data_IF_170407409583
#
_entry.id   IF_170407409583
#
_cell.length_a   1.000
_cell.length_b   1.000
_cell.length_c   1.000
_cell.angle_alpha   90.00
_cell.angle_beta   90.00
_cell.angle_gamma   90.00
#
_symmetry.space_group_name_H-M   'P 1'
#
loop_
_entity.id
_entity.type
_entity.pdbx_description
1 polymer ?
#
# COMPACT_ATOMS: atom_id res chain seq x y z
N UNK A 1 -5.01 10.88 0.63
CA UNK A 1 -6.64 10.72 0.20
C UNK A 1 -7.39 10.19 0.92
N UNK A 2 -8.81 9.94 0.52
CA UNK A 2 -9.39 8.42 1.33
C UNK A 2 -9.91 8.02 0.00
N UNK A 3 -10.56 6.74 0.46
CA UNK A 3 -11.16 5.77 -0.36
C UNK A 3 -12.38 6.36 -1.03
N UNK A 4 -12.56 6.25 -2.18
CA UNK A 4 -13.96 6.71 -2.32
C UNK A 4 -15.04 5.65 -2.03
N UNK A 5 -16.33 6.59 -1.67
CA UNK A 5 -17.68 5.98 -1.40
C UNK A 5 -18.73 6.33 -1.97
N UNK A 6 -19.62 5.69 -1.90
CA UNK A 6 -20.94 6.09 -2.40
C UNK A 6 -21.71 6.87 -0.85
N UNK A 7 -22.30 8.11 -0.63
CA UNK A 7 -23.65 8.33 0.14
C UNK A 7 -24.08 9.30 -0.24
N UNK A 8 -24.93 10.18 0.77
CA UNK A 8 -25.74 11.09 0.20
C UNK A 8 -25.12 12.44 -0.46
N UNK A 9 -23.84 12.36 -0.17
CA UNK A 9 -23.01 13.74 -0.78
C UNK A 9 -21.70 13.04 -1.48
N UNK A 10 -21.29 12.26 -1.76
CA UNK A 10 -20.97 11.53 -2.71
C UNK A 10 -20.84 10.47 -3.72
N UNK A 11 -20.96 10.22 -4.47
CA UNK A 11 -20.94 9.18 -5.69
C UNK A 11 -19.64 8.32 -6.44
N UNK A 12 -19.28 7.14 -6.54
CA UNK A 12 -18.50 6.64 -7.57
C UNK A 12 -18.56 6.04 -8.46
N UNK A 13 -17.74 6.03 -9.98
CA UNK A 13 -18.25 5.13 -11.01
C UNK A 13 -16.91 4.41 -11.47
N UNK A 14 -16.90 2.73 -11.14
CA UNK A 14 -15.50 1.81 -11.81
C UNK A 14 -15.96 1.98 -12.95
N UNK A 15 -14.55 2.34 -13.29
CA UNK A 15 -14.18 2.27 -14.56
C UNK A 15 -13.16 0.72 -14.69
N UNK A 16 -13.26 -0.41 -14.07
CA UNK A 16 -13.23 -1.61 -14.73
C UNK A 16 -13.82 -2.25 -15.79
N UNK A 17 -13.39 -3.02 -16.08
CA UNK A 17 -13.83 -3.69 -17.49
C UNK A 17 -12.21 -3.95 -18.51
N UNK A 18 -12.85 -3.84 -20.10
CA UNK A 18 -12.21 -4.32 -20.56
C UNK A 18 -11.50 -2.64 -21.26
N UNK A 19 -10.23 -2.46 -20.93
CA UNK A 19 -9.64 -1.05 -21.74
C UNK A 19 -8.64 -1.90 -22.86
N UNK A 20 -8.77 -0.50 -23.96
CA UNK A 20 -7.77 -0.96 -25.19
C UNK A 20 -6.79 -0.51 -24.61
N UNK A 21 -5.39 -1.84 -25.25
CA UNK A 21 -3.86 -2.04 -24.51
C UNK A 21 -3.32 -2.15 -26.06
N UNK A 22 -2.10 -1.72 -25.82
CA UNK A 22 -0.77 -1.51 -26.49
C UNK A 22 0.27 -1.43 -26.05
N UNK A 23 1.21 -2.55 -26.37
CA UNK A 23 2.44 -2.33 -25.82
C UNK A 23 3.16 -1.45 -26.65
N UNK A 24 4.22 -1.31 -26.09
CA UNK A 24 4.96 0.31 -26.61
C UNK A 24 6.95 0.02 -26.90
N UNK A 25 7.24 -1.45 -27.19
CA UNK A 25 8.51 -1.46 -27.07
C UNK A 25 9.41 -0.86 -27.82
N UNK A 26 9.76 0.35 -28.35
CA UNK A 26 10.26 1.28 -28.60
C UNK A 26 9.88 2.53 -28.35
N UNK A 27 8.79 2.81 -27.36
CA UNK A 27 9.26 3.75 -26.39
C UNK A 27 8.15 5.18 -27.52
N UNK A 28 7.83 4.35 -28.46
CA UNK A 28 7.24 5.49 -29.46
C UNK A 28 6.07 6.46 -29.45
N UNK A 29 4.99 5.64 -28.63
CA UNK A 29 3.50 6.34 -28.30
C UNK A 29 3.55 7.83 -27.66
N UNK A 30 5.05 8.41 -27.03
CA UNK A 30 4.98 8.97 -26.32
C UNK A 30 5.01 10.33 -27.47
N UNK A 31 6.22 10.16 -28.18
CA UNK A 31 6.57 11.20 -28.95
C UNK A 31 5.56 11.20 -30.42
N UNK A 32 4.79 10.02 -30.61
CA UNK A 32 3.53 9.87 -31.32
C UNK A 32 2.42 10.52 -31.18
N UNK A 33 2.30 10.96 -29.88
CA UNK A 33 1.37 11.19 -29.11
C UNK A 33 -0.58 10.53 -29.08
N UNK A 34 0.26 8.94 -28.79
CA UNK A 34 -0.88 8.13 -28.78
C UNK A 34 -2.14 8.02 -28.00
N UNK A 35 -1.88 9.52 -27.10
CA UNK A 35 -3.08 9.66 -26.11
C UNK A 35 -4.12 10.51 -27.11
N UNK A 36 -3.71 11.41 -28.17
CA UNK A 36 -4.52 12.22 -28.69
C UNK A 36 -5.54 11.37 -29.74
N UNK A 37 -5.31 10.53 -30.05
CA UNK A 37 -6.50 9.24 -31.23
C UNK A 37 -6.72 8.33 -30.49
N UNK A 38 -7.74 7.52 -30.45
CA UNK A 38 -8.26 6.30 -30.94
C UNK A 38 -7.02 5.51 -30.71
N UNK A 39 -6.59 4.60 -29.63
CA UNK A 39 -5.36 3.62 -29.91
C UNK A 39 -5.20 2.51 -30.99
N UNK A 40 -4.20 2.37 -32.31
CA UNK A 40 -4.44 2.16 -33.14
C UNK A 40 -3.96 0.68 -32.94
N UNK A 41 -4.02 -0.44 -33.18
CA UNK A 41 -3.71 -1.73 -33.19
C UNK A 41 -3.66 -2.37 -32.09
N UNK A 42 -4.74 -1.73 -30.92
CA UNK A 42 -4.76 -2.23 -29.95
C UNK A 42 -5.79 -3.76 -29.73
N UNK A 43 -5.87 -4.12 -28.69
CA UNK A 43 -6.78 -5.31 -28.44
C UNK A 43 -7.35 -5.09 -26.76
N UNK A 44 -7.94 -5.71 -26.31
CA UNK A 44 -9.15 -5.48 -24.92
C UNK A 44 -8.06 -5.90 -24.14
N UNK A 45 -7.72 -5.53 -22.83
CA UNK A 45 -7.47 -5.98 -21.82
C UNK A 45 -8.32 -5.68 -20.45
N UNK A 46 -8.30 -6.53 -19.68
CA UNK A 46 -9.23 -6.25 -18.18
C UNK A 46 -8.38 -5.56 -17.36
N UNK A 47 -9.36 -4.61 -16.69
CA UNK A 47 -9.03 -4.23 -15.23
C UNK A 47 -9.98 -4.35 -14.22
N UNK A 48 -9.45 -4.73 -13.16
CA UNK A 48 -8.49 -5.00 -12.47
C UNK A 48 -7.26 -6.22 -12.75
N UNK A 49 -5.91 -6.24 -13.39
CA UNK A 49 -5.24 -6.79 -13.72
C UNK A 49 -3.90 -6.69 -14.50
N UNK A 50 -2.79 -7.92 -13.87
CA UNK A 50 -2.01 -7.83 -14.46
C UNK A 50 -1.83 -8.03 -15.49
N UNK A 51 -1.50 -7.89 -17.14
CA UNK A 51 -1.54 -8.08 -18.57
C UNK A 51 -0.86 -9.39 -18.86
N UNK A 52 0.02 -9.26 -18.10
CA UNK A 52 1.25 -10.51 -18.59
C UNK A 52 0.90 -11.87 -18.91
N UNK A 53 0.04 -12.23 -18.13
CA UNK A 53 -0.11 -13.39 -18.45
C UNK A 53 -1.57 -13.51 -18.97
N UNK A 54 -2.54 -12.41 -19.13
CA UNK A 54 -3.73 -12.15 -19.62
C UNK A 54 -3.96 -13.14 -21.29
N UNK A 55 -2.49 -13.04 -22.09
CA UNK A 55 -2.67 -13.16 -23.67
C UNK A 55 -1.25 -14.31 -23.14
N UNK A 56 -1.25 -15.30 -24.08
CA UNK A 56 -0.59 -16.50 -23.79
C UNK A 56 0.69 -15.97 -24.79
N UNK A 57 1.05 -14.98 -25.01
CA UNK A 57 2.33 -14.74 -26.12
C UNK A 57 3.44 -14.41 -24.97
N UNK A 58 4.78 -14.48 -25.51
CA UNK A 58 6.03 -14.69 -24.57
C UNK A 58 6.37 -13.13 -24.80
N UNK A 59 6.16 -11.91 -25.63
CA UNK A 59 6.45 -10.67 -25.87
C UNK A 59 5.90 -9.98 -25.39
N UNK A 60 4.50 -10.65 -24.96
CA UNK A 60 3.47 -9.96 -24.07
C UNK A 60 4.10 -10.23 -22.36
N UNK A 61 4.19 -11.40 -22.10
CA UNK A 61 4.71 -11.94 -20.46
C UNK A 61 5.65 -11.35 -20.37
N UNK A 62 6.62 -11.18 -21.36
CA UNK A 62 8.09 -10.76 -21.19
C UNK A 62 8.55 -9.11 -21.38
N UNK A 63 7.35 -8.49 -21.55
CA UNK A 63 7.50 -6.66 -22.14
C UNK A 63 8.41 -5.91 -21.40
N UNK A 64 9.22 -5.23 -21.43
CA UNK A 64 9.79 -4.14 -21.13
C UNK A 64 10.10 -2.88 -20.98
N UNK A 65 8.88 -1.81 -20.57
CA UNK A 65 8.44 -0.59 -21.17
C UNK A 65 7.13 -0.12 -20.72
N UNK A 66 6.93 0.58 -21.94
CA UNK A 66 5.44 1.41 -21.82
C UNK A 66 4.62 0.53 -22.38
N UNK A 67 3.30 0.46 -21.70
CA UNK A 67 2.15 -0.36 -21.84
C UNK A 67 1.30 0.29 -22.04
N UNK A 68 0.14 0.74 -22.97
CA UNK A 68 -0.67 1.58 -23.64
C UNK A 68 -2.08 1.18 -22.79
N UNK A 69 -3.01 2.07 -21.50
CA UNK A 69 -4.17 1.34 -21.47
C UNK A 69 -5.03 2.83 -22.18
N UNK A 70 -6.12 2.39 -22.76
CA UNK A 70 -6.84 3.18 -22.92
C UNK A 70 -8.71 2.99 -22.60
N UNK A 71 -9.49 4.25 -22.45
CA UNK A 71 -10.72 3.43 -22.43
C UNK A 71 -11.84 5.24 -23.08
N UNK A 72 -13.31 5.05 -22.67
CA UNK A 72 -13.90 6.18 -22.81
C UNK A 72 -14.78 5.85 -21.61
N UNK A 73 -14.86 6.98 -20.95
CA UNK A 73 -15.58 7.48 -19.64
C UNK A 73 -17.28 8.35 -20.44
N UNK A 74 -18.42 7.93 -19.58
CA UNK A 74 -19.47 8.88 -19.37
C UNK A 74 -19.24 9.38 -18.76
N UNK A 75 -19.47 11.04 -18.08
CA UNK A 75 -19.74 11.60 -17.04
C UNK A 75 -20.95 11.56 -16.95
N UNK A 76 -21.72 10.94 -15.52
CA UNK A 76 -22.82 11.24 -15.04
C UNK A 76 -23.43 13.18 -15.18
N UNK A 77 -24.28 12.96 -15.83
CA UNK A 77 -24.62 14.70 -15.90
C UNK A 77 -25.60 15.34 -14.83
N UNK A 78 -25.69 14.64 -13.70
CA UNK A 78 -25.88 14.49 -12.18
C UNK A 78 -24.96 15.42 -11.59
N UNK A 79 -23.36 14.97 -11.66
CA UNK A 79 -22.59 15.76 -11.57
C UNK A 79 -22.37 17.12 -11.53
N UNK A 80 -23.14 17.80 -12.38
CA UNK A 80 -22.63 19.32 -12.55
C UNK A 80 -22.73 20.03 -11.25
N UNK A 81 -21.55 20.99 -10.97
CA UNK A 81 -21.19 21.66 -9.97
C UNK A 81 -20.35 21.28 -8.91
N UNK A 82 -19.86 19.43 -8.92
CA UNK A 82 -19.11 19.17 -7.94
C UNK A 82 -18.15 18.64 -8.63
N UNK A 83 -17.02 18.57 -7.84
CA UNK A 83 -15.62 18.39 -7.95
C UNK A 83 -15.78 16.66 -8.47
N UNK A 84 -14.55 16.44 -9.67
CA UNK A 84 -14.65 15.31 -10.12
C UNK A 84 -13.45 14.49 -10.44
N UNK A 85 -13.01 13.91 -9.53
CA UNK A 85 -12.02 12.72 -9.47
C UNK A 85 -11.67 11.91 -10.23
N UNK A 86 -10.74 11.16 -10.97
CA UNK A 86 -10.27 10.30 -11.85
C UNK A 86 -9.48 9.60 -10.49
N UNK A 87 -9.28 8.35 -9.90
CA UNK A 87 -8.70 7.31 -9.16
C UNK A 87 -7.95 6.28 -9.48
N UNK A 88 -6.41 6.05 -9.77
CA UNK A 88 -6.06 5.12 -9.70
C UNK A 88 -6.17 4.35 -8.46
N UNK A 89 -6.07 3.01 -7.76
CA UNK A 89 -5.92 2.33 -6.59
C UNK A 89 -4.26 1.81 -6.49
N UNK A 90 -4.06 1.56 -8.15
CA UNK A 90 -2.60 1.36 -8.04
C UNK A 90 -2.68 1.39 -9.71
N UNK A 91 -1.02 1.62 -10.16
CA UNK A 91 -0.70 1.48 -11.69
C UNK A 91 0.89 1.10 -11.91
N UNK A 92 1.41 0.01 -12.30
CA UNK A 92 2.31 -0.58 -11.89
C UNK A 92 3.42 -0.90 -12.52
N UNK A 93 4.58 0.16 -12.61
CA UNK A 93 5.40 0.50 -11.23
C UNK A 93 4.83 2.29 -11.85
N UNK A 94 4.63 2.97 -12.62
CA UNK A 94 4.80 4.56 -13.24
C UNK A 94 3.86 4.60 -13.90
N UNK A 95 3.14 6.03 -13.75
CA UNK A 95 2.01 6.58 -14.59
C UNK A 95 1.81 7.66 -15.36
N UNK A 96 1.72 7.50 -16.35
CA UNK A 96 1.50 8.91 -16.72
C UNK A 96 -0.38 8.41 -17.60
N UNK A 97 -1.05 9.76 -17.57
CA UNK A 97 -2.30 9.65 -17.40
C UNK A 97 -3.27 11.03 -18.11
N UNK A 98 -3.61 11.19 -19.25
CA UNK A 98 -4.06 11.77 -19.80
C UNK A 98 -5.75 11.79 -19.72
N UNK A 99 -6.16 12.70 -20.04
CA UNK A 99 -8.10 13.10 -19.86
C UNK A 99 -7.85 14.03 -21.22
N UNK A 100 -8.75 13.30 -22.43
CA UNK A 100 -8.61 13.88 -23.75
C UNK A 100 -7.29 13.42 -24.10
N UNK A 101 -7.49 15.40 -24.52
CA UNK A 101 -5.27 15.25 -24.94
C UNK A 101 -4.57 16.34 -24.14
N UNK A 102 -5.12 16.12 -22.57
CA UNK A 102 -4.39 16.75 -21.73
C UNK A 102 -3.98 15.77 -20.77
N UNK A 103 -2.47 15.88 -20.87
CA UNK A 103 -2.09 15.38 -18.95
C UNK A 103 -2.14 15.82 -18.08
N UNK A 104 -2.79 14.84 -16.71
CA UNK A 104 -3.19 15.26 -15.93
C UNK A 104 -2.35 14.84 -14.82
N UNK A 105 -2.23 13.45 -14.42
CA UNK A 105 -0.95 13.49 -13.35
C UNK A 105 0.15 12.17 -14.11
N UNK A 106 1.27 12.37 -13.27
CA UNK A 106 2.25 11.12 -13.25
C UNK A 106 2.40 10.75 -11.96
N UNK A 107 2.75 10.05 -11.65
CA UNK A 107 2.85 8.64 -10.52
C UNK A 107 3.58 7.62 -10.50
N UNK A 108 4.76 7.36 -9.54
CA UNK A 108 5.69 6.75 -9.52
C UNK A 108 5.75 5.88 -7.80
N UNK A 109 5.26 4.60 -8.20
CA UNK A 109 5.45 3.86 -7.64
C UNK A 109 4.01 3.04 -7.04
N UNK A 110 4.47 1.68 -7.43
CA UNK A 110 2.98 0.40 -8.17
C UNK A 110 1.91 0.01 -7.48
N UNK A 111 2.40 0.20 -5.87
CA UNK A 111 1.32 -0.54 -5.04
C UNK A 111 0.29 0.36 -4.10
N UNK A 112 0.12 1.75 -4.33
CA UNK A 112 -0.18 2.63 -3.67
C UNK A 112 -1.66 3.60 -4.94
N UNK A 113 -2.02 3.86 -4.37
CA UNK A 113 -3.22 4.71 -5.02
C UNK A 113 -3.16 6.48 -5.42
N UNK A 114 -3.13 7.28 -6.31
CA UNK A 114 -3.28 8.16 -6.72
C UNK A 114 -4.19 8.96 -7.55
N UNK A 115 -4.66 9.96 -7.34
CA UNK A 115 -5.49 10.72 -7.80
C UNK A 115 -5.62 12.32 -8.44
N UNK A 116 -6.51 12.63 -9.31
CA UNK A 116 -6.51 14.11 -9.91
C UNK A 116 -7.50 14.67 -10.17
N UNK A 117 -7.81 15.76 -10.06
CA UNK A 117 -9.06 16.37 -10.13
C UNK A 117 -8.99 17.09 -11.78
N UNK A 118 -10.10 16.59 -12.46
CA UNK A 118 -10.62 16.46 -14.04
C UNK A 118 -11.94 17.23 -14.18
N UNK A 119 -12.00 18.46 -13.01
CA UNK A 119 -13.25 18.73 -13.55
C UNK A 119 -13.56 19.86 -14.40
N UNK A 120 -12.01 20.51 -14.28
CA UNK A 120 -11.85 21.09 -15.65
C UNK A 120 -12.02 21.09 -16.73
N UNK A 121 -11.68 19.08 -17.17
CA UNK A 121 -11.47 18.48 -18.35
C UNK A 121 -12.60 17.75 -18.37
N UNK A 122 -13.50 17.40 -18.28
CA UNK A 122 -14.33 16.83 -18.09
C UNK A 122 -15.78 17.60 -18.34
N UNK A 123 -16.98 17.15 -18.87
CA UNK A 123 -17.78 18.24 -18.95
C UNK A 123 -19.52 16.55 -18.41
N UNK A 124 -20.01 17.21 -17.40
CA UNK A 124 -20.89 16.38 -16.99
C UNK A 124 -21.98 16.51 -18.28
N UNK A 125 -22.82 14.81 -18.33
CA UNK A 125 -23.51 14.83 -19.44
C UNK A 125 -22.98 14.47 -20.66
N UNK A 126 -21.44 14.66 -21.09
CA UNK A 126 -20.24 14.11 -22.32
C UNK A 126 -19.86 12.95 -21.85
N UNK A 127 -18.89 12.63 -22.72
CA UNK A 127 -17.61 11.54 -22.51
C UNK A 127 -16.03 12.46 -22.15
N UNK A 128 -15.47 11.70 -21.90
CA UNK A 128 -13.87 11.73 -21.61
C UNK A 128 -13.59 10.55 -21.99
N UNK A 129 -12.33 10.62 -23.16
CA UNK A 129 -11.18 9.49 -23.26
C UNK A 129 -10.18 9.66 -22.32
N UNK A 130 -10.22 8.75 -21.26
CA UNK A 130 -8.80 8.23 -20.37
C UNK A 130 -7.62 7.45 -20.85
N UNK A 131 -6.97 8.17 -21.33
CA UNK A 131 -5.85 7.07 -22.10
C UNK A 131 -4.04 7.47 -20.37
N UNK A 132 -4.07 5.94 -20.48
CA UNK A 132 -2.61 5.47 -18.92
C UNK A 132 -1.51 5.48 -20.00
N UNK A 133 -0.70 5.49 -20.07
CA UNK A 133 0.79 4.53 -19.62
C UNK A 133 1.46 4.44 -19.03
N UNK A 134 1.81 2.74 -18.43
CA UNK A 134 2.11 1.83 -17.32
C UNK A 134 3.73 1.66 -17.93
N UNK A 135 4.41 2.26 -17.23
CA UNK A 135 6.06 1.84 -17.21
C UNK A 135 6.57 0.16 -16.26
N UNK A 136 7.35 -0.35 -17.08
CA UNK A 136 7.25 -1.68 -15.86
C UNK A 136 9.14 -2.00 -15.07
N UNK A 137 9.71 -0.64 -15.92
CA UNK A 137 11.10 -0.59 -15.72
C UNK A 137 11.61 -0.42 -14.62
N UNK A 138 12.50 -1.11 -13.87
CA UNK A 138 12.95 -1.49 -12.26
C UNK A 138 14.18 -0.91 -12.00
N UNK A 139 14.62 0.33 -11.66
CA UNK A 139 15.86 0.83 -11.89
C UNK A 139 16.39 0.30 -10.19
N UNK A 140 17.48 1.23 -10.04
CA UNK A 140 18.86 1.18 -8.79
C UNK A 140 17.32 2.75 -7.99
N UNK A 141 17.16 3.06 -8.38
CA UNK A 141 16.21 4.16 -7.99
C UNK A 141 14.66 3.87 -7.39
N UNK A 142 14.41 2.86 -8.13
CA UNK A 142 12.82 2.40 -7.91
C UNK A 142 12.68 1.75 -6.51
N UNK A 143 11.54 1.56 -6.47
CA UNK A 143 11.17 0.78 -5.01
C UNK A 143 10.16 -0.36 -6.40
N UNK A 144 9.88 -1.50 -6.37
CA UNK A 144 11.43 -2.30 -5.97
C UNK A 144 12.27 -2.04 -7.01
N UNK A 145 13.95 -2.36 -6.17
CA UNK A 145 14.94 -2.37 -6.92
C UNK A 145 15.41 -3.42 -8.80
N UNK A 146 15.80 -2.52 -9.66
CA UNK A 146 15.88 -3.59 -10.39
C UNK A 146 17.13 -2.65 -11.39
N UNK A 147 17.48 -3.61 -12.83
CA UNK A 147 18.18 -2.62 -13.55
C UNK A 147 17.76 -3.88 -15.05
N UNK A 148 17.58 -2.60 -16.43
CA UNK A 148 17.35 -3.36 -17.73
C UNK A 148 18.82 -3.79 -18.07
N UNK A 149 18.63 -4.71 -18.75
CA UNK A 149 19.93 -5.28 -19.91
C UNK A 149 19.24 -5.45 -21.43
N UNK A 150 19.98 -4.93 -22.07
CA UNK A 150 20.10 -5.31 -23.59
C UNK A 150 20.63 -6.42 -23.86
N UNK A 151 19.42 -7.58 -24.67
CA UNK A 151 20.08 -8.92 -24.99
C UNK A 151 20.32 -8.96 -26.50
N UNK A 152 20.50 -10.26 -27.33
CA UNK A 152 20.24 -10.70 -29.04
C UNK A 152 18.76 -10.78 -29.09
N UNK A 153 18.26 -11.46 -28.03
CA UNK A 153 16.69 -11.56 -28.42
C UNK A 153 15.68 -10.61 -27.96
N UNK A 154 16.05 -9.26 -27.51
CA UNK A 154 15.17 -8.45 -26.48
C UNK A 154 15.98 -7.35 -25.53
N UNK A 155 15.22 -6.36 -24.93
CA UNK A 155 15.84 -5.83 -23.55
C UNK A 155 14.85 -6.59 -22.38
N UNK A 156 15.78 -6.64 -21.46
CA UNK A 156 15.01 -7.75 -20.27
C UNK A 156 15.28 -7.12 -18.75
N UNK A 157 14.74 -7.44 -17.93
CA UNK A 157 14.35 -6.57 -16.91
C UNK A 157 14.28 -7.40 -15.80
N UNK A 158 15.73 -7.06 -15.30
CA UNK A 158 16.71 -7.87 -13.99
C UNK A 158 16.26 -7.62 -12.61
N UNK A 159 15.78 -8.45 -11.87
CA UNK A 159 15.26 -7.65 -10.35
C UNK A 159 15.66 -8.19 -9.64
N UNK A 160 15.74 -7.84 -7.84
CA UNK A 160 16.20 -8.70 -7.04
C UNK A 160 15.41 -9.16 -5.95
N UNK A 161 14.27 -9.61 -6.46
CA UNK A 161 13.21 -10.52 -6.10
C UNK A 161 12.65 -11.72 -6.47
N UNK A 162 11.83 -12.38 -5.55
CA UNK A 162 11.55 -13.84 -5.64
C UNK A 162 10.13 -13.78 -6.21
N UNK A 163 9.44 -12.98 -6.91
CA UNK A 163 7.74 -12.57 -7.60
C UNK A 163 8.11 -12.22 -9.06
N UNK A 164 7.07 -12.53 -9.73
CA UNK A 164 7.37 -12.32 -11.27
C UNK A 164 7.16 -10.58 -11.05
N UNK A 165 8.12 -10.10 -11.84
CA UNK A 165 7.33 -8.09 -12.17
C UNK A 165 6.48 -8.23 -13.26
N UNK A 166 5.15 -8.73 -12.44
CA UNK A 166 3.86 -7.83 -13.22
C UNK A 166 3.47 -6.96 -12.99
N UNK A 167 3.00 -6.29 -14.30
CA UNK A 167 2.47 -4.89 -14.50
C UNK A 167 1.31 -4.34 -15.25
N UNK A 168 0.92 -2.94 -15.26
CA UNK A 168 -0.27 -2.90 -15.33
C UNK A 168 -1.06 -2.08 -14.50
N UNK A 169 -2.53 -2.34 -14.70
CA UNK A 169 -3.38 -2.36 -13.38
C UNK A 169 -4.42 -3.14 -12.85
N UNK A 170 -3.87 -3.26 -11.83
CA UNK A 170 -3.50 -4.39 -11.04
C UNK A 170 -4.63 -4.26 -10.05
N UNK A 171 -5.07 -3.18 -9.82
CA UNK A 171 -6.68 -2.39 -9.28
C UNK A 171 -7.19 -1.71 -9.70
N UNK A 172 -8.79 -1.51 -8.62
CA UNK A 172 -9.82 -0.58 -9.78
C UNK A 172 -9.47 0.85 -10.04
N UNK A 173 -9.96 1.27 -10.77
CA UNK A 173 -9.70 2.49 -11.77
C UNK A 173 -11.15 3.15 -11.26
N UNK A 174 -11.41 4.43 -10.31
CA UNK A 174 -12.51 4.63 -10.47
C UNK A 174 -12.51 6.28 -10.72
N UNK A 175 -13.59 6.50 -11.19
CA UNK A 175 -14.88 7.99 -11.47
C UNK A 175 -14.69 8.48 -10.30
N UNK A 176 -14.61 9.53 -8.97
CA UNK A 176 -15.81 9.61 -8.10
C UNK A 176 -16.14 11.32 -8.11
N UNK A 177 -17.14 11.33 -7.60
CA UNK A 177 -17.49 13.07 -6.95
C UNK A 177 -17.39 13.39 -5.83
N UNK A 178 -16.96 15.06 -5.40
CA UNK A 178 -17.11 15.13 -4.25
C UNK A 178 -17.76 16.76 -4.22
N UNK A 179 -18.65 17.47 -3.24
CA UNK A 179 -18.46 18.43 -2.96
C UNK A 179 -17.83 19.32 -3.63
N UNK A 180 -17.79 20.71 -3.95
CA UNK A 180 -16.53 21.40 -3.59
C UNK A 180 -15.78 21.50 -2.42
N UNK A 181 -16.46 21.99 -1.35
CA UNK A 181 -16.36 22.27 -0.06
C UNK A 181 -16.28 20.19 0.36
N UNK A 182 -15.07 19.55 0.63
CA UNK A 182 -15.10 18.20 0.99
C UNK A 182 -13.96 17.68 1.89
N UNK A 183 -14.18 17.10 2.57
CA UNK A 183 -13.20 15.84 3.68
C UNK A 183 -12.48 15.77 2.33
N UNK A 184 -10.91 16.09 2.93
CA UNK A 184 -9.81 15.21 2.04
C UNK A 184 -9.00 14.22 3.29
N UNK A 185 -9.15 14.19 4.07
CA UNK A 185 -8.41 13.33 4.97
C UNK A 185 -9.05 13.54 6.45
N UNK A 186 -8.89 11.96 7.18
CA UNK A 186 -9.53 11.89 8.45
C UNK A 186 -8.56 11.37 9.17
N UNK A 187 -7.61 11.56 10.43
CA UNK A 187 -7.11 10.44 11.21
C UNK A 187 -7.55 9.92 12.35
N UNK A 188 -7.33 8.89 12.74
CA UNK A 188 -7.88 8.24 13.87
C UNK A 188 -6.78 7.61 15.12
N UNK A 189 -7.06 7.91 16.23
CA UNK A 189 -6.20 7.44 17.14
C UNK A 189 -6.85 7.37 18.51
N UNK A 190 -6.44 5.35 18.56
CA UNK A 190 -7.59 5.03 19.78
C UNK A 190 -6.71 4.54 20.90
N UNK A 191 -7.63 4.35 22.43
CA UNK A 191 -6.95 4.55 23.21
C UNK A 191 -8.12 3.67 24.25
N UNK A 192 -6.96 2.81 24.77
CA UNK A 192 -8.13 1.87 26.11
C UNK A 192 -7.58 1.90 27.39
N UNK A 193 -8.58 2.45 28.19
CA UNK A 193 -8.05 2.24 29.86
C UNK A 193 -9.47 2.04 30.61
N UNK A 194 -8.91 0.32 31.39
CA UNK A 194 -10.22 -0.49 31.50
C UNK A 194 -11.03 -0.86 30.38
N UNK A 195 -12.53 -0.52 30.99
CA UNK A 195 -13.44 -0.83 29.92
C UNK A 195 -13.85 0.77 28.90
N UNK A 196 -12.96 1.55 29.01
CA UNK A 196 -13.13 3.20 28.14
C UNK A 196 -12.74 3.07 27.49
N UNK A 197 -12.76 3.49 26.11
CA UNK A 197 -12.43 3.60 24.67
C UNK A 197 -12.31 5.01 24.77
N UNK A 198 -11.11 5.73 24.11
CA UNK A 198 -11.08 6.41 23.33
C UNK A 198 -10.78 6.69 22.23
N UNK A 199 -11.28 7.83 20.92
CA UNK A 199 -11.06 7.83 19.79
C UNK A 199 -10.91 9.21 19.54
N UNK A 200 -9.41 9.63 19.61
CA UNK A 200 -8.56 11.34 18.99
C UNK A 200 -8.78 10.99 17.10
N UNK A 201 -9.59 12.59 17.11
CA UNK A 201 -9.53 12.40 15.28
C UNK A 201 -9.20 13.62 15.23
N UNK A 202 -8.75 13.88 13.98
CA UNK A 202 -8.49 15.12 13.05
C UNK A 202 -9.21 14.68 12.16
N UNK A 203 -9.99 15.99 11.35
CA UNK A 203 -10.88 16.28 10.02
C UNK A 203 -9.42 17.07 9.22
N UNK A 204 -9.17 17.19 7.79
CA UNK A 204 -8.75 18.17 6.98
C UNK A 204 -10.08 17.96 5.93
N UNK A 205 -9.76 19.07 5.56
CA UNK A 205 -11.15 19.59 4.50
C UNK A 205 -10.84 20.32 3.57
N UNK A 206 -10.85 20.24 2.51
CA UNK A 206 -11.25 21.73 1.34
C UNK A 206 -12.21 22.76 1.29
N UNK A 207 -12.09 23.88 1.45
CA UNK A 207 -13.40 24.73 1.42
C UNK A 207 -13.73 25.09 2.99
N UNK A 208 -14.73 26.23 3.22
CA UNK A 208 -15.31 26.52 4.54
C UNK A 208 -16.75 25.78 4.90
N UNK A 209 -16.83 24.76 6.02
CA UNK A 209 -17.84 24.72 6.88
C UNK A 209 -17.87 23.90 7.77
N UNK A 210 -18.28 23.83 8.53
CA UNK A 210 -18.15 23.53 10.14
C UNK A 210 -18.09 21.69 10.47
N UNK A 211 -17.10 21.23 10.50
CA UNK A 211 -17.28 19.88 10.91
C UNK A 211 -17.89 19.25 12.18
N UNK A 212 -19.05 18.20 11.78
CA UNK A 212 -19.42 17.50 12.89
C UNK A 212 -19.30 15.68 12.91
N UNK A 213 -19.01 15.54 14.41
CA UNK A 213 -18.19 13.60 14.09
C UNK A 213 -19.22 13.01 14.94
N UNK A 214 -19.74 12.00 14.60
CA UNK A 214 -21.01 10.92 15.34
C UNK A 214 -19.88 9.84 15.46
N UNK A 215 -19.82 9.15 16.32
CA UNK A 215 -19.35 7.16 16.48
C UNK A 215 -21.10 6.98 16.61
N UNK A 216 -20.90 5.73 16.23
CA UNK A 216 -21.70 4.59 16.02
C UNK A 216 -21.15 3.35 16.26
N UNK A 217 -22.21 2.77 17.61
CA UNK A 217 -21.34 1.65 17.46
C UNK A 217 -22.26 0.21 15.99
N UNK A 218 -21.50 -0.62 16.32
CA UNK A 218 -22.52 -1.96 15.01
C UNK A 218 -23.69 -2.21 15.31
N UNK A 219 -24.65 -1.84 16.02
CA UNK A 219 -26.08 -1.82 15.98
C UNK A 219 -26.62 -0.33 15.47
N UNK A 220 -26.02 0.68 14.90
CA UNK A 220 -25.84 2.44 14.72
C UNK A 220 -26.53 3.02 15.70
N UNK A 221 -26.47 2.65 16.27
CA UNK A 221 -27.01 3.25 17.91
C UNK A 221 -25.71 4.94 18.22
N UNK A 222 -26.04 6.37 18.25
CA UNK A 222 -24.81 7.32 18.42
C UNK A 222 -24.14 6.76 20.30
N UNK A 223 -23.14 6.43 20.11
CA UNK A 223 -22.28 6.44 21.12
C UNK A 223 -21.60 7.62 21.40
N UNK A 224 -20.95 8.69 20.70
CA UNK A 224 -20.42 9.42 21.24
C UNK A 224 -20.18 10.61 20.01
N UNK A 225 -20.57 12.03 20.22
CA UNK A 225 -20.51 12.86 19.04
C UNK A 225 -19.29 14.10 19.98
N UNK A 226 -19.05 14.93 18.75
CA UNK A 226 -18.32 15.74 19.19
C UNK A 226 -18.32 17.11 17.72
N UNK A 227 -17.48 18.43 17.51
CA UNK A 227 -17.96 19.19 16.65
C UNK A 227 -16.32 19.68 16.51
N UNK A 228 -15.82 20.48 15.59
CA UNK A 228 -14.42 20.95 15.09
C UNK A 228 -13.89 19.72 14.43
N UNK A 229 -12.88 20.64 13.79
CA UNK A 229 -11.84 19.74 13.14
C UNK A 229 -11.32 18.90 13.95
N UNK A 230 -10.72 18.93 15.29
CA UNK A 230 -9.89 18.27 16.34
C UNK A 230 -10.66 17.96 17.36
N UNK A 231 -10.76 16.72 17.85
CA UNK A 231 -11.37 16.20 19.10
C UNK A 231 -11.13 14.67 19.58
N UNK A 232 -11.94 14.53 20.41
CA UNK A 232 -11.44 13.01 21.47
C UNK A 232 -13.01 12.61 22.05
N UNK A 233 -13.03 11.43 21.08
CA UNK A 233 -14.57 10.96 21.59
C UNK A 233 -14.02 10.30 22.72
N UNK A 234 -15.15 9.41 23.39
CA UNK A 234 -15.01 8.89 24.67
C UNK A 234 -16.06 7.84 24.49
N UNK A 235 -15.80 6.12 25.00
CA UNK A 235 -17.23 5.66 24.58
C UNK A 235 -16.90 4.61 25.73
N UNK A 236 -17.96 5.14 26.74
CA UNK A 236 -17.89 4.23 27.99
C UNK A 236 -18.36 2.68 27.89
N UNK A 237 -18.16 1.26 28.38
CA UNK A 237 -17.90 -0.25 27.71
C UNK A 237 -17.53 -0.14 26.88
N UNK A 238 -16.49 0.31 26.23
CA UNK A 238 -16.20 -0.10 24.76
C UNK A 238 -16.23 -1.39 24.54
N UNK A 239 -16.87 -1.80 23.68
CA UNK A 239 -16.15 -2.79 22.88
C UNK A 239 -15.30 -3.07 22.22
N UNK A 240 -13.78 -3.29 22.70
CA UNK A 240 -12.83 -3.27 22.06
C UNK A 240 -12.62 -4.00 20.41
N UNK A 241 -11.80 -4.13 19.22
CA UNK A 241 -11.36 -4.61 18.64
C UNK A 241 -10.28 -5.31 19.66
N UNK A 242 -10.00 -6.92 18.90
CA UNK A 242 -9.67 -7.72 19.56
C UNK A 242 -8.88 -8.40 18.05
N UNK A 243 -7.74 -9.25 18.14
CA UNK A 243 -7.44 -10.33 17.12
C UNK A 243 -8.59 -11.53 16.92
N UNK A 244 -9.73 -11.91 16.55
CA UNK A 244 -10.72 -12.96 16.26
C UNK A 244 -11.68 -12.42 16.73
N UNK A 245 -11.93 -11.19 16.82
CA UNK A 245 -13.25 -10.26 17.18
C UNK A 245 -12.96 -8.82 16.42
N UNK A 246 -13.35 -8.65 15.36
CA UNK A 246 -13.01 -7.99 13.95
C UNK A 246 -14.41 -6.66 14.68
N UNK A 247 -14.49 -6.15 15.87
CA UNK A 247 -15.77 -5.50 16.31
C UNK A 247 -15.02 -3.73 15.79
N UNK A 248 -16.18 -2.95 14.67
CA UNK A 248 -15.88 -1.69 14.56
C UNK A 248 -16.64 -0.97 14.62
N UNK A 249 -16.65 0.44 15.41
CA UNK A 249 -17.32 1.85 15.76
C UNK A 249 -17.40 2.02 13.87
N UNK A 250 -18.58 2.63 13.85
CA UNK A 250 -18.62 4.05 12.30
C UNK A 250 -18.00 5.63 12.87
N UNK A 251 -17.09 5.67 12.06
CA UNK A 251 -17.08 7.41 12.88
C UNK A 251 -17.40 8.16 11.23
N UNK A 252 -18.65 8.95 11.60
CA UNK A 252 -19.34 9.72 10.76
C UNK A 252 -18.75 11.07 10.82
N UNK A 253 -17.94 11.41 9.97
CA UNK A 253 -17.26 12.81 9.74
C UNK A 253 -18.43 13.62 8.48
N UNK A 254 -19.07 14.50 9.31
CA UNK A 254 -19.85 15.56 8.15
C UNK A 254 -19.34 16.96 8.28
N UNK A 255 -19.49 17.48 7.01
CA UNK A 255 -19.78 19.58 7.05
C UNK A 255 -20.53 19.45 6.81
N UNK A 256 -21.06 20.81 7.64
CA UNK A 256 -21.92 21.86 7.52
C UNK A 256 -21.83 23.02 7.21
N UNK A 257 -22.63 24.03 6.63
CA UNK A 257 -22.64 25.11 6.11
C UNK A 257 -23.79 25.88 7.08
N UNK A 258 -22.94 27.04 7.19
CA UNK A 258 -23.73 28.25 7.98
C UNK A 258 -25.26 28.34 8.55
N UNK A 259 -26.36 27.56 7.50
CA UNK A 259 -27.81 26.90 7.87
C UNK A 259 -27.48 25.90 8.14
N UNK A 260 -26.78 24.91 8.78
CA UNK A 260 -26.77 24.02 9.25
C UNK A 260 -27.14 22.59 8.17
N UNK A 261 -26.94 23.06 7.20
CA UNK A 261 -27.47 21.79 6.23
C UNK A 261 -25.89 21.28 5.66
N UNK A 262 -26.07 19.83 5.85
CA UNK A 262 -24.72 18.67 5.16
C UNK A 262 -24.68 19.48 4.08
N UNK A 263 -23.24 19.79 3.83
CA UNK A 263 -22.27 19.50 2.17
C UNK A 263 -21.64 18.54 2.45
N UNK A 264 -21.18 17.99 3.05
CA UNK A 264 -20.47 16.82 2.92
C UNK A 264 -20.33 15.85 3.93
N UNK A 265 -20.23 14.60 3.98
CA UNK A 265 -20.25 13.44 4.57
C UNK A 265 -18.98 11.97 4.27
N UNK A 266 -18.90 11.55 5.27
CA UNK A 266 -17.40 10.23 5.26
C UNK A 266 -17.74 9.60 6.35
N UNK A 267 -17.89 8.07 5.81
CA UNK A 267 -18.00 7.23 7.61
C UNK A 267 -16.50 6.57 6.76
N UNK A 268 -16.04 6.42 7.92
CA UNK A 268 -14.34 5.56 8.68
C UNK A 268 -14.88 4.48 9.38
N UNK A 269 -14.69 3.22 9.54
CA UNK A 269 -14.84 2.42 10.26
C UNK A 269 -13.37 2.51 11.39
N UNK A 270 -13.84 1.97 12.45
CA UNK A 270 -12.51 2.38 13.48
C UNK A 270 -13.27 1.33 14.43
N UNK A 271 -12.05 0.43 14.74
CA UNK A 271 -12.14 -0.70 15.71
C UNK A 271 -10.69 -0.12 16.98
N UNK A 272 -11.42 0.35 18.15
CA UNK A 272 -10.91 0.61 19.12
C UNK A 272 -10.03 -0.23 19.81
N UNK A 273 -8.76 0.21 20.31
CA UNK A 273 -7.59 -0.88 20.51
C UNK A 273 -6.74 -0.18 20.61
N UNK A 274 -5.20 -0.68 21.65
CA UNK A 274 -4.18 -0.17 21.62
C UNK A 274 -3.23 -1.45 21.42
N UNK A 275 -1.59 -1.00 20.75
CA UNK A 275 -0.52 -2.16 20.60
C UNK A 275 0.44 -1.11 21.30
N UNK A 276 1.26 -1.79 21.88
CA UNK A 276 2.59 -2.33 22.78
C UNK A 276 3.37 -3.21 22.50
N UNK A 277 4.78 -2.74 22.60
CA UNK A 277 5.77 -3.75 22.68
C UNK A 277 6.60 -3.58 24.02
N UNK A 278 6.22 -4.29 25.07
CA UNK A 278 7.08 -4.15 26.53
C UNK A 278 8.02 -5.04 26.63
N UNK A 279 9.07 -5.28 26.78
CA UNK A 279 10.23 -6.16 26.96
C UNK A 279 10.11 -6.44 25.71
N UNK A 280 9.81 -8.11 25.42
CA UNK A 280 10.09 -9.12 24.65
C UNK A 280 8.52 -9.53 23.60
N UNK A 281 7.79 -8.55 24.64
CA UNK A 281 6.24 -9.44 24.18
C UNK A 281 5.58 -8.08 23.34
N UNK A 282 4.94 -8.44 22.32
CA UNK A 282 3.84 -7.83 21.94
C UNK A 282 2.62 -8.18 22.33
N UNK A 283 2.01 -6.83 22.09
CA UNK A 283 0.64 -6.68 23.17
C UNK A 283 -0.41 -5.88 22.13
N UNK A 284 -1.55 -6.37 22.26
CA UNK A 284 -3.12 -5.71 21.71
C UNK A 284 -3.50 -5.68 23.16
N UNK A 285 -4.05 -4.70 23.28
CA UNK A 285 -5.03 -4.36 23.93
C UNK A 285 -4.88 -4.81 25.87
N UNK A 286 -3.47 -4.83 25.74
CA UNK A 286 -2.67 -4.90 27.13
C UNK A 286 -2.00 -6.78 26.92
N UNK A 287 -2.60 -7.53 26.61
CA UNK A 287 -2.76 -8.70 26.78
C UNK A 287 -1.18 -9.69 25.63
N UNK A 288 -0.78 -10.56 25.88
CA UNK A 288 0.09 -10.78 24.74
C UNK A 288 -0.38 -11.53 23.45
N UNK A 289 0.37 -11.02 22.43
CA UNK A 289 0.11 -11.73 21.23
C UNK A 289 1.11 -12.59 20.52
N UNK A 290 0.81 -13.63 20.26
CA UNK A 290 1.59 -14.40 19.44
C UNK A 290 1.01 -14.41 17.68
N UNK A 291 1.87 -13.84 16.57
CA UNK A 291 1.54 -14.02 15.19
C UNK A 291 1.50 -15.44 14.71
N UNK A 292 0.36 -15.93 14.21
CA UNK A 292 0.31 -17.42 13.47
C UNK A 292 -0.04 -17.03 12.05
N UNK A 293 0.67 -17.54 11.32
CA UNK A 293 0.30 -17.23 9.72
C UNK A 293 1.13 -17.21 8.71
N UNK A 294 0.96 -16.66 7.47
CA UNK A 294 1.58 -16.25 6.39
C UNK A 294 2.25 -14.74 5.66
N UNK A 295 3.36 -15.03 5.24
CA UNK A 295 3.61 -13.92 4.24
C UNK A 295 2.92 -14.55 3.19
N UNK A 296 1.87 -13.64 2.58
CA UNK A 296 1.48 -13.58 1.36
C UNK A 296 1.51 -12.99 0.15
N UNK A 297 0.80 -13.30 -1.12
CA UNK A 297 0.94 -12.55 -1.98
C UNK A 297 -0.21 -12.21 -2.72
N UNK A 298 -0.67 -10.86 -3.49
CA UNK A 298 -1.12 -10.59 -4.39
C UNK A 298 -0.86 -11.42 -5.66
N UNK A 299 -1.67 -13.03 -5.74
CA UNK A 299 -0.91 -13.53 -7.01
C UNK A 299 -1.79 -14.70 -7.18
N UNK A 300 -2.42 -14.77 -8.50
CA UNK A 300 -3.42 -15.46 -8.63
C UNK A 300 -2.87 -16.36 -10.27
N UNK A 301 -3.52 -17.13 -10.74
CA UNK A 301 -3.60 -17.55 -12.32
C UNK A 301 -4.16 -16.60 -12.90
N UNK A 302 -3.78 -16.69 -13.89
CA UNK A 302 -3.97 -15.38 -15.33
C UNK A 302 -4.06 -14.26 -15.00
N UNK A 303 -4.65 -13.21 -13.97
CA UNK A 303 -4.76 -12.31 -13.49
C UNK A 303 -3.60 -11.62 -12.74
N UNK A 304 -2.49 -12.29 -12.49
CA UNK A 304 -1.02 -11.84 -11.99
C UNK A 304 -1.89 -11.68 -10.64
N UNK A 305 -1.09 -10.57 -10.26
CA UNK A 305 -1.82 -9.44 -9.61
C UNK A 305 -2.89 -8.65 -8.99
N UNK A 306 -3.73 -8.79 -10.39
CA UNK A 306 -5.47 -8.23 -9.95
C UNK A 306 -5.96 -8.88 -8.98
N UNK A 307 -6.54 -7.58 -8.18
CA UNK A 307 -6.91 -7.87 -7.09
C UNK A 307 -9.03 -8.35 -7.24
N UNK A 308 -9.41 -9.46 -6.60
CA UNK A 308 -9.74 -10.33 -6.84
C UNK A 308 -11.06 -10.70 -5.71
N UNK A 309 -12.15 -10.43 -5.60
CA UNK A 309 -12.80 -10.56 -3.88
C UNK A 309 -12.81 -11.99 -3.48
N UNK A 310 -13.50 -12.68 -4.36
CA UNK A 310 -13.62 -14.33 -4.64
C UNK A 310 -12.20 -14.57 -3.50
N UNK A 311 -10.65 -14.85 -4.64
CA UNK A 311 -10.04 -15.10 -3.65
C UNK A 311 -9.86 -14.17 -2.81
N UNK A 312 -9.44 -13.26 -2.39
CA UNK A 312 -9.43 -12.82 -1.01
C UNK A 312 -10.38 -12.95 0.17
N UNK A 313 -11.89 -13.53 -0.10
CA UNK A 313 -12.54 -14.58 1.03
C UNK A 313 -11.69 -15.48 1.10
N UNK A 314 -12.08 -16.55 -0.29
CA UNK A 314 -11.38 -18.06 0.27
C UNK A 314 -10.04 -17.88 1.53
N UNK A 315 -9.48 -16.97 0.81
CA UNK A 315 -7.87 -17.07 1.44
C UNK A 315 -8.07 -16.76 2.77
N UNK A 316 -9.29 -16.05 3.18
CA UNK A 316 -9.50 -15.65 4.73
C UNK A 316 -10.12 -17.18 4.94
N UNK A 317 -10.90 -17.23 4.44
CA UNK A 317 -11.89 -18.92 4.80
C UNK A 317 -10.89 -19.68 5.10
N UNK A 318 -9.66 -19.48 4.34
CA UNK A 318 -7.95 -20.70 4.65
C UNK A 318 -7.63 -20.48 6.01
N UNK A 319 -7.84 -19.09 6.13
CA UNK A 319 -6.73 -18.58 7.18
C UNK A 319 -7.77 -18.92 8.53
N UNK A 320 -8.73 -18.66 8.34
CA UNK A 320 -9.74 -19.25 9.58
C UNK A 320 -10.03 -20.87 9.63
N UNK A 321 -10.00 -21.54 8.81
CA UNK A 321 -10.15 -23.00 9.04
C UNK A 321 -8.52 -23.76 9.36
N UNK A 322 -7.30 -23.22 9.01
CA UNK A 322 -5.97 -23.62 9.57
C UNK A 322 -5.49 -22.65 10.85
N UNK A 323 -6.88 -21.66 11.84
CA UNK A 323 -6.65 -21.03 12.98
C UNK A 323 -5.59 -20.01 12.62
N UNK A 324 -4.99 -19.52 11.23
CA UNK A 324 -4.45 -18.50 11.44
C UNK A 324 -4.79 -17.12 11.70
N UNK A 325 -4.07 -16.36 12.51
CA UNK A 325 -4.40 -14.99 12.98
C UNK A 325 -3.83 -13.63 12.79
N UNK A 326 -2.93 -14.01 11.72
CA UNK A 326 -2.32 -12.49 11.20
C UNK A 326 -1.56 -12.99 9.94
N UNK A 327 -1.61 -12.11 8.73
CA UNK A 327 -0.59 -12.44 7.31
C UNK A 327 0.30 -10.82 7.45
N UNK A 328 1.28 -11.42 6.14
CA UNK A 328 1.91 -10.32 6.09
C UNK A 328 1.99 -9.67 4.58
N UNK A 329 1.43 -8.32 4.17
CA UNK A 329 1.54 -7.95 3.05
C UNK A 329 2.57 -8.09 2.42
N UNK A 330 3.43 -9.48 2.09
CA UNK A 330 4.51 -9.59 1.21
C UNK A 330 4.79 -9.01 -0.48
N UNK A 331 5.53 -8.57 -0.90
CA UNK A 331 6.31 -7.80 -0.47
C UNK A 331 6.01 -6.18 -0.66
N UNK A 332 4.85 -6.07 -0.59
CA UNK A 332 4.22 -4.68 -0.82
C UNK A 332 2.77 -4.22 -0.23
N UNK A 333 2.59 -3.22 -0.40
CA UNK A 333 1.14 -2.92 0.39
C UNK A 333 0.32 -3.79 -0.54
N UNK A 334 -0.96 -4.46 0.02
CA UNK A 334 -2.02 -4.93 -0.89
C UNK A 334 -3.41 -3.94 -1.04
N UNK A 335 -3.92 -4.46 -1.67
CA UNK A 335 -5.51 -3.36 -2.32
C UNK A 335 -5.74 -3.31 -0.56
N UNK A 336 -6.47 -1.74 -0.72
CA UNK A 336 -7.34 -1.59 0.42
C UNK A 336 -8.17 -2.07 1.05
N UNK A 337 -9.18 -2.96 0.20
CA UNK A 337 -9.77 -3.93 0.49
C UNK A 337 -9.90 -4.86 1.09
N UNK A 338 -8.24 -5.38 1.23
CA UNK A 338 -7.58 -6.47 1.48
C UNK A 338 -7.57 -6.09 3.27
N UNK A 339 -7.11 -4.59 3.44
CA UNK A 339 -7.28 -4.23 4.59
C UNK A 339 -8.82 -3.84 5.55
N UNK A 340 -9.51 -3.98 5.05
CA UNK A 340 -10.51 -3.57 5.38
C UNK A 340 -11.33 -4.98 5.79
N UNK A 341 -11.26 -5.79 4.79
CA UNK A 341 -11.88 -7.10 4.92
C UNK A 341 -11.04 -7.59 6.49
N UNK A 342 -9.71 -7.71 7.03
CA UNK A 342 -8.49 -7.78 7.62
C UNK A 342 -9.70 -7.35 8.69
N UNK A 343 -9.84 -6.01 8.70
CA UNK A 343 -10.08 -5.35 10.05
C UNK A 343 -11.80 -5.47 10.31
N UNK A 344 -12.64 -6.60 9.50
CA UNK A 344 -14.04 -6.53 9.74
C UNK A 344 -13.91 -8.55 10.36
N UNK A 345 -12.78 -8.84 10.11
CA UNK A 345 -12.60 -10.28 10.84
C UNK A 345 -11.35 -10.38 11.56
N UNK A 346 -10.94 -9.44 12.67
CA UNK A 346 -10.03 -9.75 13.30
C UNK A 346 -8.54 -10.26 13.18
N UNK A 347 -8.18 -9.90 12.28
CA UNK A 347 -6.99 -10.43 11.47
C UNK A 347 -5.68 -9.56 11.38
N UNK A 348 -5.00 -9.78 12.31
CA UNK A 348 -3.74 -8.32 12.33
C UNK A 348 -2.55 -8.60 11.09
N UNK A 349 -2.12 -7.51 11.10
CA UNK A 349 -1.52 -7.22 9.43
C UNK A 349 -0.48 -7.02 9.79
N UNK A 350 1.21 -7.61 9.37
CA UNK A 350 2.18 -6.51 9.26
C UNK A 350 2.05 -6.13 7.41
N UNK A 351 2.16 -4.63 7.67
CA UNK A 351 1.83 -3.47 6.57
C UNK A 351 3.62 -3.75 6.23
N UNK A 352 3.86 -3.98 5.16
CA UNK A 352 5.25 -3.93 4.42
C UNK A 352 5.18 -2.57 3.14
N UNK A 353 6.26 -2.18 2.94
CA UNK A 353 6.17 -1.29 1.90
C UNK A 353 6.76 -2.28 0.43
N UNK A 354 6.88 -1.67 -0.22
CA UNK A 354 7.50 -2.04 -1.93
C UNK A 354 9.16 -2.36 -1.76
N UNK A 355 9.67 -2.52 -0.50
CA UNK A 355 11.08 -1.75 -0.65
C UNK A 355 12.10 -3.17 -0.37
N UNK A 356 11.60 -4.49 -1.16
CA UNK A 356 12.21 -5.76 -1.27
C UNK A 356 13.53 -5.47 -2.14
N UNK A 357 14.29 -6.32 -2.00
CA UNK A 357 16.09 -6.25 -3.04
C UNK A 357 16.68 -5.54 -2.44
N UNK A 358 16.34 -4.57 -1.35
CA UNK A 358 17.60 -3.29 -1.21
C UNK A 358 18.64 -4.57 -0.46
N UNK A 359 18.85 -5.73 -0.39
CA UNK A 359 20.07 -6.40 0.29
C UNK A 359 21.21 -6.60 -0.93
N UNK A 360 21.79 -5.91 -0.82
CA UNK A 360 22.79 -6.09 -1.84
C UNK A 360 24.02 -7.09 -1.36
N UNK A 361 24.35 -7.43 -0.02
CA UNK A 361 24.73 -9.02 0.31
C UNK A 361 24.36 -9.99 -0.19
N UNK A 362 23.54 -9.87 -0.35
CA UNK A 362 22.59 -11.40 -0.43
C UNK A 362 23.12 -11.04 -2.43
N UNK A 363 23.85 -10.24 -3.05
CA UNK A 363 24.30 -10.69 -4.68
C UNK A 363 25.17 -11.55 -4.41
N UNK A 364 26.06 -11.33 -3.29
CA UNK A 364 27.75 -11.36 -2.95
C UNK A 364 27.60 -12.90 -3.12
N UNK A 365 26.62 -13.71 -2.24
CA UNK A 365 26.76 -15.18 -2.11
C UNK A 365 26.13 -15.77 -2.96
N UNK A 366 25.84 -14.91 -4.19
CA UNK A 366 24.91 -15.65 -5.26
C UNK A 366 26.09 -15.39 -6.57
N UNK A 367 26.91 -14.76 -6.34
CA UNK A 367 27.94 -15.27 -8.11
C UNK A 367 27.93 -14.24 -8.78
N UNK A 368 26.94 -12.87 -8.97
CA UNK A 368 27.22 -11.96 -10.10
C UNK A 368 28.14 -11.28 -9.50
N UNK A 369 29.07 -11.28 -10.41
CA UNK A 369 30.46 -10.48 -10.09
C UNK A 369 30.17 -9.11 -10.60
N UNK A 370 29.20 -8.52 -11.35
CA UNK A 370 29.26 -7.44 -12.52
C UNK A 370 28.96 -6.67 -11.35
N UNK A 371 29.57 -5.63 -10.49
CA UNK A 371 29.51 -4.48 -9.47
C UNK A 371 30.19 -3.45 -10.93
N UNK A 372 29.90 -2.04 -11.01
CA UNK A 372 30.33 -1.08 -11.76
C UNK A 372 32.00 -0.94 -10.95
N UNK A 373 32.83 -0.88 -11.26
CA UNK A 373 34.28 -0.15 -10.93
C UNK A 373 34.03 0.94 -10.97
N UNK A 374 33.66 2.23 -9.92
CA UNK A 374 33.85 3.01 -9.84
C UNK A 374 35.32 3.98 -10.21
N UNK A 375 35.24 4.69 -11.28
CA UNK A 375 36.13 5.15 -12.01
C UNK A 375 36.21 6.77 -11.48
N UNK A 376 37.62 6.52 -9.90
CA UNK A 376 38.05 7.88 -9.54
C UNK A 376 39.24 8.18 -10.46
N UNK A 377 39.34 8.98 -11.32
CA UNK A 377 40.25 9.65 -11.87
C UNK A 377 40.88 10.77 -10.33
N UNK A 378 42.39 9.91 -10.89
CA UNK A 378 42.70 11.04 -9.90
C UNK A 378 43.99 11.26 -10.11
N UNK A 379 45.17 12.58 -10.10
CA UNK A 379 46.40 12.78 -10.24
C UNK A 379 47.08 12.20 -9.41
N UNK A 380 48.64 12.23 -9.50
CA UNK A 380 49.42 11.10 -8.36
C UNK A 380 50.04 12.50 -7.07
N UNK A 381 50.78 11.84 -6.17
CA UNK A 381 51.15 11.83 -5.26
C UNK A 381 51.68 10.95 -4.14
N UNK A 382 52.78 11.02 -3.42
CA UNK A 382 52.47 9.81 -2.76
C UNK A 382 52.84 9.86 -0.77
N UNK A 383 51.82 8.67 -0.41
CA UNK A 383 52.39 8.54 0.77
C UNK A 383 52.36 6.56 1.64
N UNK A 384 53.20 6.59 2.20
CA UNK A 384 53.43 4.95 2.73
C UNK A 384 52.19 4.38 3.69
N UNK A 385 52.14 3.57 3.68
CA UNK A 385 51.57 2.96 5.29
C UNK A 385 50.09 2.81 5.70
N UNK A 386 49.74 1.67 5.28
CA UNK A 386 48.28 1.49 6.16
C UNK A 386 48.16 1.04 7.38
N UNK A 387 47.15 0.49 8.48
CA UNK A 387 45.70 0.55 8.78
C UNK A 387 45.09 1.50 9.87
N UNK A 388 43.61 1.92 9.66
CA UNK A 388 42.93 2.58 10.21
C UNK A 388 41.74 2.49 9.43
N UNK A 389 40.96 1.21 10.20
CA UNK A 389 39.44 0.80 9.72
C UNK A 389 38.64 1.97 10.60
N UNK A 390 38.42 3.06 10.54
CA UNK A 390 36.77 3.54 11.11
C UNK A 390 35.77 3.65 9.85
N UNK A 391 34.78 2.67 10.60
CA UNK A 391 33.29 3.32 10.79
C UNK A 391 32.52 4.47 9.30
N UNK A 392 31.78 3.21 8.65
CA UNK A 392 30.23 4.28 8.10
C UNK A 392 29.43 3.41 8.09
N UNK A 393 28.43 3.18 8.75
CA UNK A 393 27.52 2.41 8.75
C UNK A 393 26.32 3.20 8.19
N UNK A 394 25.89 2.92 7.02
CA UNK A 394 24.41 3.03 6.74
C UNK A 394 23.32 2.31 6.91
N UNK A 395 22.36 2.91 7.55
CA UNK A 395 21.05 2.52 7.64
C UNK A 395 20.19 2.38 6.38
N UNK A 396 19.92 1.08 5.94
CA UNK A 396 18.76 1.66 5.31
C UNK A 396 17.62 0.08 5.61
N UNK A 397 16.75 1.47 6.21
CA UNK A 397 15.07 0.98 7.36
C UNK A 397 14.10 1.04 5.89
N UNK A 398 14.37 -0.32 5.57
CA UNK A 398 13.09 -0.74 4.62
C UNK A 398 11.86 -0.80 6.06
N UNK A 399 11.24 0.29 6.40
CA UNK A 399 10.62 -0.09 7.52
C UNK A 399 8.99 -0.60 6.99
N UNK A 400 9.07 -1.82 7.65
CA UNK A 400 7.68 -2.30 7.64
C UNK A 400 6.99 -2.03 9.26
N UNK A 401 5.35 -1.06 8.81
CA UNK A 401 4.47 -0.77 9.93
C UNK A 401 3.67 -1.50 10.04
N UNK A 402 3.71 -2.16 11.86
CA UNK A 402 2.58 -3.58 12.34
C UNK A 402 1.27 -2.44 12.51
N UNK A 403 0.25 -2.85 11.40
CA UNK A 403 -1.01 -2.03 10.97
C UNK A 403 -1.55 -2.83 11.60
N UNK A 404 -2.07 -3.09 13.45
CA UNK A 404 -3.25 -3.75 13.75
C UNK A 404 -4.48 -2.82 12.88
N UNK A 405 -5.36 -3.24 12.19
CA UNK A 405 -5.71 -2.26 11.04
C UNK A 405 -6.96 -1.25 11.20
N UNK A 406 -6.57 -0.10 10.65
CA UNK A 406 -7.62 1.25 10.75
C UNK A 406 -7.18 1.84 9.80
N UNK A 407 -7.70 2.34 8.66
CA UNK A 407 -7.27 3.28 7.91
C UNK A 407 -6.85 4.90 8.56
N UNK A 408 -5.61 4.89 8.52
CA UNK A 408 -5.30 6.41 8.98
C UNK A 408 -3.23 6.34 9.13
N UNK A 409 -2.44 6.79 8.12
CA UNK A 409 -1.01 6.79 8.68
C UNK A 409 -1.58 7.31 9.99
N UNK A 410 -1.25 6.38 11.39
CA UNK A 410 -0.80 7.07 12.58
C UNK A 410 0.42 6.30 13.10
N UNK A 411 0.96 7.67 13.92
CA UNK A 411 2.87 7.04 14.43
C UNK A 411 2.51 6.26 15.62
N UNK A 412 1.95 5.54 15.78
CA UNK A 412 1.87 5.07 17.27
C UNK A 412 2.15 3.62 17.25
N UNK A 413 2.60 3.35 15.91
CA UNK A 413 2.94 1.54 15.28
C UNK A 413 3.86 1.06 15.37
N UNK A 414 4.30 0.25 16.15
CA UNK A 414 5.64 0.13 16.29
C UNK A 414 6.17 -0.74 14.81
N UNK A 415 7.62 -0.32 14.50
CA UNK A 415 8.12 -0.33 13.27
C UNK A 415 9.11 -1.91 13.17
N UNK A 416 8.99 -2.76 13.22
CA UNK A 416 9.36 -4.14 13.05
C UNK A 416 10.60 -3.78 11.60
N UNK A 417 11.54 -4.41 11.47
CA UNK A 417 12.21 -4.68 10.40
C UNK A 417 12.35 -6.23 10.74
N UNK A 418 12.40 -6.67 9.14
CA UNK A 418 12.97 -8.37 9.03
C UNK A 418 14.14 -8.71 9.33
N UNK A 419 14.63 -9.00 10.28
CA UNK A 419 15.66 -9.01 11.07
C UNK A 419 16.96 -10.19 10.64
N UNK A 420 18.54 -9.46 10.66
CA UNK A 420 19.63 -9.95 10.79
C UNK A 420 19.63 -11.28 12.00
N UNK A 421 20.05 -12.04 11.56
CA UNK A 421 20.73 -13.92 12.34
C UNK A 421 20.95 -13.44 13.35
N UNK A 422 20.90 -13.76 14.81
CA UNK A 422 21.57 -13.90 16.01
C UNK A 422 22.59 -15.04 15.99
N UNK A 423 24.14 -14.64 15.72
CA UNK A 423 25.23 -15.08 15.93
C UNK A 423 25.30 -15.03 17.83
N UNK A 424 24.87 -16.17 18.40
CA UNK A 424 25.34 -16.17 19.85
C UNK A 424 26.93 -16.34 19.80
N UNK A 425 27.75 -15.35 20.18
CA UNK A 425 29.00 -15.59 20.47
C UNK A 425 29.14 -16.00 22.03
N UNK A 426 28.98 -16.93 22.96
CA UNK A 426 29.52 -17.14 24.15
C UNK A 426 30.50 -17.04 24.18
N UNK A 427 31.26 -16.11 25.16
CA UNK A 427 32.43 -15.51 25.48
C UNK A 427 32.77 -16.70 26.47
N UNK A 428 34.24 -17.52 26.25
CA UNK A 428 34.97 -18.13 26.41
C UNK A 428 35.84 -17.81 27.70
N UNK A 429 35.31 -17.86 29.09
CA UNK A 429 35.72 -17.72 30.63
C UNK A 429 37.53 -18.64 30.36
N UNK A 430 38.57 -18.08 30.60
CA UNK A 430 39.56 -18.81 30.85
C UNK A 430 39.79 -19.78 32.05
N UNK A 431 40.25 -21.07 31.30
CA UNK A 431 40.24 -21.96 32.80
C UNK A 431 41.38 -21.80 33.84
N UNK A 432 40.63 -21.99 35.45
CA UNK A 432 41.37 -21.76 36.56
C UNK A 432 41.47 -23.67 36.77
N UNK A 433 42.87 -23.56 37.08
CA UNK A 433 42.72 -25.30 36.97
C UNK A 433 42.99 -25.08 39.15
N UNK A 434 41.82 -26.14 39.69
CA UNK A 434 41.63 -26.41 40.71
C UNK A 434 41.30 -27.68 40.83
N UNK A 435 41.91 -28.92 41.23
CA UNK A 435 41.95 -30.10 41.98
C UNK A 435 40.86 -30.33 43.04
N UNK A 436 39.95 -31.49 42.78
CA UNK A 436 38.94 -32.29 43.39
C UNK A 436 39.45 -32.77 44.13
N UNK A 437 39.07 -32.90 45.37
CA UNK A 437 39.31 -34.28 46.61
C UNK A 437 37.96 -34.87 47.11
N UNK A 438 37.86 -36.34 47.21
CA UNK A 438 36.53 -37.24 46.84
C UNK A 438 35.46 -37.29 47.76
N UNK A 439 34.33 -37.54 47.54
CA UNK A 439 33.06 -37.52 48.04
C UNK A 439 33.21 -39.06 48.68
N UNK A 440 33.04 -38.63 50.29
CA UNK A 440 32.86 -40.64 51.06
C UNK A 440 31.01 -40.68 50.71
N UNK A 441 30.90 -41.97 50.59
CA UNK A 441 29.54 -42.65 50.65
C UNK A 441 29.18 -43.20 52.13
N UNK A 442 27.59 -43.17 52.33
CA UNK A 442 26.91 -43.95 53.31
C UNK A 442 25.77 -42.39 53.79
N UNK A 443 24.79 -42.76 53.71
CA UNK A 443 23.63 -44.09 53.58
C UNK A 443 22.65 -44.00 52.83
#
# INVERSE_FOLDING_TARGET
>A
MLRPQDNATRERKSLNGLWMFRLDPEGAGRTAGWWRATLDRAREMPVPASYNDIVPELAVRDHVGDAWYQTTVRIPRGWAGERIVLRFDAATHRAVVWVNDVQVAEHEGGYTPFEVDVTDRVRPGGTARVTVVVNNELTWASVPPGTQQQTATGRTQNYFHDFFNYAGLHRSVWLYTTPRTHITGISVDTGLDGGTGTVRYAIRQAGSAEPHVTLRDAGGAQVAVSEGAEGLLTVPDVHPWAPGDGYLYELEASLHDAGGNLVDSYTLPVGVRTVEVRGTEFLVNGEPFYFRGFGKHEDAPIRGKGHDDALMVHDFELMEWIGANSFRTSHYPYAEEVLDYADRHGIVVIDETAAVGMNLRVLVTYGRTDLPRRTRSRPSGPRPSAPTCRRCGSSSTATATIRVSCCGASPTSPTPAARKRATTSRPCSPKRASSTPPVRSGT
#
